data_IF_830155829581
#
_entry.id   IF_830155829581
#
_cell.length_a   1.000
_cell.length_b   1.000
_cell.length_c   1.000
_cell.angle_alpha   90.00
_cell.angle_beta   90.00
_cell.angle_gamma   90.00
#
_symmetry.space_group_name_H-M   'P 1'
#
loop_
_entity.id
_entity.type
_entity.pdbx_description
1 polymer ?
#
# COMPACT_ATOMS: atom_id res chain seq x y z
N UNK A 1 -3.93 -18.50 5.27
CA UNK A 1 -4.78 -17.70 4.90
C UNK A 1 -3.98 -15.83 4.69
N UNK A 2 -3.91 -15.80 3.30
CA UNK A 2 -3.66 -15.00 3.55
C UNK A 2 -4.52 -13.96 3.15
N UNK A 3 -4.45 -12.74 3.76
CA UNK A 3 -5.46 -11.76 4.01
C UNK A 3 -5.51 -10.41 2.86
N UNK A 4 -5.75 -11.16 1.84
CA UNK A 4 -5.99 -10.42 0.02
C UNK A 4 -6.90 -8.98 0.12
N UNK A 5 -6.30 -7.93 0.16
CA UNK A 5 -6.92 -6.72 -0.08
C UNK A 5 -7.68 -6.05 -1.52
N UNK A 6 -8.46 -6.39 -1.83
CA UNK A 6 -8.98 -5.83 -3.34
C UNK A 6 -9.04 -4.39 -3.15
N UNK A 7 -7.81 -3.13 -3.42
CA UNK A 7 -8.09 -2.03 -3.27
C UNK A 7 -8.55 -1.60 -5.25
N UNK A 8 -9.84 -0.94 -4.80
CA UNK A 8 -10.01 -0.40 -6.07
C UNK A 8 -9.60 1.37 -6.21
N UNK A 9 -8.71 1.13 -6.96
CA UNK A 9 -7.11 2.00 -7.01
C UNK A 9 -7.87 3.02 -7.93
N UNK A 10 -7.80 4.17 -8.02
CA UNK A 10 -7.50 5.73 -8.84
C UNK A 10 -6.34 6.15 -8.70
N UNK A 11 -5.45 6.02 -9.94
CA UNK A 11 -3.90 6.06 -9.93
C UNK A 11 -3.02 6.13 -8.23
N UNK A 12 -2.91 5.07 -7.99
CA UNK A 12 -2.69 4.67 -6.33
C UNK A 12 -0.64 4.71 -6.75
N UNK A 13 0.03 5.54 -6.73
CA UNK A 13 1.54 5.16 -6.11
C UNK A 13 1.62 4.51 -4.45
N UNK A 14 1.88 3.65 -4.42
CA UNK A 14 2.44 3.14 -2.81
C UNK A 14 4.45 3.95 -2.97
N UNK A 15 4.28 4.79 -2.10
CA UNK A 15 5.98 4.82 -1.82
C UNK A 15 6.23 3.75 -0.66
N UNK A 16 7.31 4.60 -0.39
CA UNK A 16 8.40 3.43 0.56
C UNK A 16 7.89 2.24 0.65
N UNK A 17 8.86 1.26 0.90
CA UNK A 17 8.96 0.16 1.62
C UNK A 17 8.41 -1.29 1.46
N UNK A 18 7.18 -1.15 0.32
CA UNK A 18 6.96 -2.80 0.02
C UNK A 18 7.22 -2.85 -1.30
N UNK A 19 7.93 -4.09 -1.61
CA UNK A 19 8.45 -4.44 -3.14
C UNK A 19 6.84 -5.13 -3.66
N UNK A 20 6.48 -3.96 -4.68
CA UNK A 20 5.20 -4.28 -5.25
C UNK A 20 5.32 -4.86 -6.15
N UNK A 21 4.04 -5.69 -6.42
CA UNK A 21 2.83 -5.98 -7.14
C UNK A 21 3.57 -6.35 -8.51
N UNK A 22 3.60 -7.70 -9.00
CA UNK A 22 2.54 -8.34 -9.78
C UNK A 22 0.89 -7.66 -10.01
N UNK A 23 1.08 -7.05 -11.48
CA UNK A 23 -0.26 -6.03 -11.79
C UNK A 23 -0.88 -7.43 -12.73
N UNK A 24 -2.55 -7.78 -12.19
CA UNK A 24 -2.90 -9.11 -12.69
C UNK A 24 -4.18 -9.21 -13.59
N UNK A 25 -4.59 -7.36 -13.67
CA UNK A 25 -5.61 -6.91 -14.71
C UNK A 25 -6.42 -6.15 -14.56
N UNK A 26 -6.56 -5.52 -15.72
CA UNK A 26 -7.95 -4.11 -15.85
C UNK A 26 -8.51 -4.18 -16.86
N UNK A 27 -9.54 -3.62 -16.64
CA UNK A 27 -11.05 -3.69 -17.63
C UNK A 27 -11.47 -2.24 -17.23
N UNK A 28 -12.52 -2.17 -18.41
CA UNK A 28 -13.40 -0.69 -18.41
C UNK A 28 -14.84 -1.26 -17.32
N UNK A 29 -15.63 -0.88 -16.79
CA UNK A 29 -16.97 -0.28 -16.28
C UNK A 29 -16.82 -0.59 -14.71
N UNK A 30 -17.14 -1.20 -13.85
CA UNK A 30 -17.31 -1.40 -12.64
C UNK A 30 -16.91 -3.04 -12.60
N UNK A 31 -15.96 -2.97 -11.58
CA UNK A 31 -15.48 -4.64 -10.68
C UNK A 31 -16.62 -5.35 -10.38
N UNK A 32 -16.67 -6.49 -10.77
CA UNK A 32 -17.75 -7.48 -10.30
C UNK A 32 -16.93 -8.75 -10.07
N UNK A 33 -17.62 -9.56 -8.97
CA UNK A 33 -16.63 -11.07 -8.67
C UNK A 33 -16.48 -11.58 -9.77
N UNK A 34 -17.22 -11.48 -10.95
CA UNK A 34 -16.81 -12.64 -12.22
C UNK A 34 -15.55 -11.65 -12.80
N UNK A 35 -14.90 -10.55 -12.31
CA UNK A 35 -13.54 -10.08 -13.16
C UNK A 35 -12.17 -10.82 -12.84
N UNK A 36 -12.77 -11.65 -11.59
CA UNK A 36 -11.71 -12.30 -10.79
C UNK A 36 -11.07 -13.41 -11.71
N UNK A 37 -12.05 -14.24 -12.52
CA UNK A 37 -11.78 -15.51 -13.79
C UNK A 37 -10.97 -14.41 -14.90
N UNK A 38 -10.60 -13.28 -15.37
CA UNK A 38 -9.26 -12.58 -15.45
C UNK A 38 -8.12 -12.09 -15.45
N UNK A 39 -8.32 -12.66 -13.99
CA UNK A 39 -7.08 -12.20 -13.27
C UNK A 39 -5.66 -12.97 -13.57
N UNK A 40 -4.54 -12.22 -14.15
CA UNK A 40 -3.46 -12.65 -14.95
C UNK A 40 -2.72 -13.66 -13.66
N UNK A 41 -3.22 -14.94 -13.02
CA UNK A 41 -2.38 -15.71 -12.09
C UNK A 41 -0.59 -15.82 -12.40
N UNK A 42 -0.04 -16.36 -13.83
CA UNK A 42 0.63 -16.59 -13.91
C UNK A 42 2.17 -15.43 -14.40
N UNK A 43 1.97 -14.43 -15.07
CA UNK A 43 2.75 -13.41 -15.55
C UNK A 43 2.62 -12.31 -15.13
N UNK A 44 1.72 -11.76 -14.17
CA UNK A 44 1.69 -10.43 -13.85
C UNK A 44 3.16 -9.62 -13.38
N UNK A 45 3.08 -8.42 -13.70
CA UNK A 45 4.42 -7.21 -13.90
C UNK A 45 4.56 -6.77 -12.71
N UNK A 46 5.52 -6.30 -12.25
CA UNK A 46 6.04 -5.83 -10.66
C UNK A 46 6.41 -4.59 -10.96
N UNK A 47 5.55 -3.55 -10.40
CA UNK A 47 4.97 -2.27 -10.66
C UNK A 47 5.15 -1.90 -9.49
N UNK A 48 5.29 -0.52 -9.13
CA UNK A 48 6.08 0.74 -7.86
C UNK A 48 4.67 1.34 -8.14
N UNK A 49 3.96 1.91 -9.35
CA UNK A 49 2.99 2.63 -9.58
C UNK A 49 1.91 2.00 -10.65
N UNK A 50 0.58 2.10 -10.42
CA UNK A 50 0.01 1.73 -11.58
C UNK A 50 -1.07 2.58 -12.26
N UNK A 51 -1.16 2.61 -13.29
CA UNK A 51 -2.20 3.77 -13.97
C UNK A 51 -3.74 2.89 -14.36
N UNK A 52 -4.72 3.65 -13.36
CA UNK A 52 -5.69 3.66 -13.37
C UNK A 52 -6.89 4.41 -14.45
N UNK A 53 -7.24 3.65 -15.78
CA UNK A 53 -8.57 4.44 -16.81
C UNK A 53 -9.70 5.38 -16.12
N UNK A 54 -10.10 6.44 -16.50
CA UNK A 54 -11.34 6.90 -16.20
C UNK A 54 -12.94 5.57 -16.55
N UNK A 55 -13.77 6.02 -15.33
CA UNK A 55 -14.76 4.36 -15.39
C UNK A 55 -14.16 3.07 -15.72
N UNK A 56 -12.59 2.51 -15.01
CA UNK A 56 -12.24 1.76 -15.26
C UNK A 56 -11.87 1.14 -13.95
N UNK A 57 -11.39 -0.10 -13.66
CA UNK A 57 -10.71 -0.90 -12.32
C UNK A 57 -9.75 -1.62 -12.66
N UNK A 58 -8.10 -1.47 -12.00
CA UNK A 58 -7.07 -2.40 -11.98
C UNK A 58 -6.97 -3.18 -10.67
N UNK A 59 -6.47 -4.45 -10.54
CA UNK A 59 -6.73 -5.50 -9.95
C UNK A 59 -5.10 -5.76 -9.54
N UNK A 60 -4.45 -5.20 -8.10
CA UNK A 60 -2.90 -5.69 -7.36
C UNK A 60 -3.42 -6.62 -6.06
N UNK A 61 -2.42 -7.16 -6.19
CA UNK A 61 -1.88 -8.18 -5.09
C UNK A 61 -1.06 -8.65 -4.18
N UNK A 62 -1.16 -7.26 -2.71
CA UNK A 62 -1.07 -7.56 -1.58
C UNK A 62 0.21 -8.33 -1.15
N UNK A 63 1.10 -8.50 -1.07
CA UNK A 63 2.08 -8.98 0.33
C UNK A 63 2.42 -7.86 1.14
N UNK A 64 2.00 -8.46 2.20
CA UNK A 64 1.90 -7.45 3.31
C UNK A 64 3.54 -8.08 4.25
N UNK A 65 4.40 -8.40 3.71
CA UNK A 65 5.31 -9.26 4.67
C UNK A 65 6.46 -8.00 4.93
N UNK A 66 6.30 -6.75 4.79
CA UNK A 66 7.16 -5.80 5.13
C UNK A 66 6.46 -5.40 6.17
N UNK A 67 6.63 -5.14 7.69
CA UNK A 67 6.28 -4.64 8.58
C UNK A 67 6.50 -3.08 8.90
N UNK A 68 5.28 -2.11 9.51
CA UNK A 68 5.42 -1.00 9.69
C UNK A 68 4.13 -0.09 9.02
N UNK A 69 4.23 1.12 8.34
CA UNK A 69 3.07 1.96 8.30
C UNK A 69 3.28 2.13 6.63
N UNK A 70 2.53 2.46 5.94
CA UNK A 70 2.84 2.41 4.59
C UNK A 70 1.72 3.73 3.58
N UNK A 71 2.41 4.16 3.10
CA UNK A 71 1.14 5.46 2.32
C UNK A 71 0.99 4.97 0.93
N UNK A 72 -0.03 4.81 0.66
CA UNK A 72 -1.19 4.54 -0.39
C UNK A 72 -1.61 5.76 -0.61
N UNK A 73 -1.23 6.84 -1.68
CA UNK A 73 -1.44 8.20 -2.25
C UNK A 73 -1.19 8.13 -3.93
N UNK A 74 -2.10 8.53 -4.27
CA UNK A 74 -2.16 9.20 -5.76
C UNK A 74 -0.88 9.83 -6.39
N UNK A 75 -0.51 9.85 -7.45
CA UNK A 75 0.10 10.81 -7.68
C UNK A 75 0.20 12.13 -8.45
N UNK A 76 -1.12 12.05 -8.61
CA UNK A 76 -1.76 13.56 -9.28
C UNK A 76 -1.84 14.59 -7.79
N UNK A 77 -0.61 15.71 -7.96
CA UNK A 77 -0.15 16.23 -6.43
C UNK A 77 -1.94 17.00 -6.16
N UNK A 78 -3.08 17.72 -7.10
CA UNK A 78 -3.99 17.91 -6.56
C UNK A 78 -5.04 17.24 -5.76
N UNK A 79 -5.37 16.04 -6.37
CA UNK A 79 -6.06 14.74 -5.61
C UNK A 79 -5.45 14.43 -4.52
N UNK A 80 -3.91 14.41 -4.26
CA UNK A 80 -3.00 14.47 -3.18
C UNK A 80 -3.31 14.87 -1.82
N UNK A 81 -3.46 16.26 -2.24
CA UNK A 81 -3.91 17.76 -1.43
C UNK A 81 -4.99 17.60 -0.94
N UNK A 82 -6.64 17.13 -1.93
CA UNK A 82 -7.63 16.95 -1.45
C UNK A 82 -7.90 15.70 -0.83
N UNK A 83 -7.01 14.79 -0.27
CA UNK A 83 -7.05 14.06 0.75
C UNK A 83 -6.85 12.73 -0.32
N UNK A 84 -6.88 12.48 -1.23
CA UNK A 84 -7.23 10.99 -1.94
C UNK A 84 -5.83 10.00 -1.74
N UNK A 85 -5.58 9.94 -0.45
CA UNK A 85 -3.81 8.55 -0.16
C UNK A 85 -5.22 8.37 1.48
N UNK A 86 -4.51 6.80 1.46
CA UNK A 86 -4.96 6.43 3.12
C UNK A 86 -3.33 5.92 3.50
N UNK A 87 -3.74 4.98 4.62
CA UNK A 87 -2.74 4.78 5.23
C UNK A 87 -3.00 3.13 5.74
N UNK A 88 -1.83 1.96 5.46
CA UNK A 88 -2.25 0.55 5.95
C UNK A 88 -0.82 0.71 6.53
N UNK A 89 -1.50 -0.05 8.02
CA UNK A 89 -0.46 -0.59 9.17
C UNK A 89 -0.70 -2.12 8.70
N UNK A 90 0.87 -2.54 8.32
CA UNK A 90 1.27 -4.23 8.81
C UNK A 90 1.76 -4.31 10.30
N UNK A 91 0.96 -5.03 11.12
CA UNK A 91 1.53 -5.12 12.50
C UNK A 91 1.93 -6.43 12.29
N UNK A 92 2.84 -6.65 13.38
CA UNK A 92 3.40 -8.13 13.96
C UNK A 92 3.55 -8.04 15.23
N UNK A 93 3.20 -8.75 16.10
CA UNK A 93 3.70 -9.45 17.37
C UNK A 93 5.01 -9.45 18.06
N UNK A 94 6.11 -9.70 17.16
CA UNK A 94 7.58 -9.95 17.56
C UNK A 94 8.01 -8.54 17.17
N UNK A 95 8.38 -8.18 18.20
CA UNK A 95 9.61 -7.13 18.63
C UNK A 95 10.80 -6.86 17.75
N UNK A 96 11.09 -7.68 16.43
CA UNK A 96 12.42 -8.06 16.02
C UNK A 96 13.00 -6.02 15.47
N UNK A 97 14.23 -6.43 15.62
CA UNK A 97 14.81 -5.29 14.38
C UNK A 97 15.04 -5.98 13.32
N UNK A 98 14.21 -7.19 12.86
CA UNK A 98 14.17 -7.48 11.58
C UNK A 98 12.87 -7.68 10.67
N UNK A 99 12.15 -7.22 11.63
CA UNK A 99 10.75 -6.95 11.15
C UNK A 99 10.41 -5.50 11.24
N UNK A 100 10.54 -4.72 12.26
CA UNK A 100 10.43 -3.10 12.32
C UNK A 100 11.70 -2.86 12.99
N UNK A 101 12.26 -1.54 12.56
CA UNK A 101 13.28 -0.75 12.68
C UNK A 101 12.23 0.35 13.90
N UNK A 102 12.85 0.37 15.06
CA UNK A 102 12.72 1.72 16.05
C UNK A 102 12.47 2.66 15.48
N UNK A 103 11.55 3.67 15.67
CA UNK A 103 11.79 5.15 15.58
C UNK A 103 13.03 5.63 15.88
N UNK A 104 13.92 6.57 15.15
CA UNK A 104 15.30 6.75 15.25
C UNK A 104 14.93 8.18 16.29
N UNK A 105 16.17 8.67 16.86
CA UNK A 105 16.00 9.18 18.09
C UNK A 105 16.08 10.68 17.40
N UNK A 106 16.11 11.19 16.07
CA UNK A 106 15.80 12.26 15.60
C UNK A 106 14.66 12.54 15.11
N UNK A 107 13.90 11.34 15.09
CA UNK A 107 12.53 11.59 14.56
C UNK A 107 11.12 12.69 15.34
N UNK A 108 11.07 13.95 14.54
CA UNK A 108 9.84 14.74 15.10
C UNK A 108 8.32 14.27 15.80
N UNK A 109 8.68 14.66 17.45
CA UNK A 109 7.28 13.86 17.94
C UNK A 109 6.39 15.16 18.03
N UNK A 110 5.08 14.78 17.35
CA UNK A 110 4.18 16.16 17.38
C UNK A 110 2.70 15.17 17.94
N UNK A 111 1.82 15.89 18.41
CA UNK A 111 0.47 15.20 19.03
C UNK A 111 0.42 14.80 20.19
N UNK A 112 -0.15 13.43 20.24
CA UNK A 112 -0.02 12.43 20.92
C UNK A 112 1.15 11.67 21.35
N UNK A 113 2.27 11.92 20.10
CA UNK A 113 3.42 10.94 20.05
C UNK A 113 4.43 12.06 21.17
N UNK A 114 4.21 13.80 20.91
CA UNK A 114 4.51 14.46 22.27
C UNK A 114 5.22 14.04 23.34
N UNK A 115 6.51 13.54 23.87
CA UNK A 115 7.08 13.52 24.81
C UNK A 115 7.35 12.05 25.27
N UNK A 116 6.90 10.94 24.48
CA UNK A 116 7.40 9.73 24.50
C UNK A 116 8.47 9.40 24.14
N UNK A 117 9.35 8.46 24.61
CA UNK A 117 10.46 7.80 24.42
C UNK A 117 10.36 6.81 23.29
N UNK A 118 10.95 6.76 22.79
CA UNK A 118 11.00 5.55 21.37
C UNK A 118 12.23 4.44 21.82
N UNK A 119 12.20 3.68 21.87
CA UNK A 119 12.98 2.22 21.79
C UNK A 119 15.01 2.90 21.51
N UNK A 120 15.65 2.88 22.22
CA UNK A 120 17.19 2.87 21.72
C UNK A 120 17.41 2.05 20.32
N UNK A 121 17.72 2.18 19.34
CA UNK A 121 18.78 0.97 18.54
C UNK A 121 20.17 1.07 19.59
#
# INVERSE_FOLDING_TARGET
ILDYELVSVSQFRILIGINMHLEFSMDGGQWTKSSKAQYNLRDGVARSTIQVYPKSWSAIYVPLDNVGMWNLRTEFWARQYLGQQFYLRVFTTSTSLRDEYPIPKNALLCGRASGRRTRPL
#
